data_IF_778775497920
#
_entry.id   IF_778775497920
#
_cell.length_a   1.000
_cell.length_b   1.000
_cell.length_c   1.000
_cell.angle_alpha   90.00
_cell.angle_beta   90.00
_cell.angle_gamma   90.00
#
_symmetry.space_group_name_H-M   'P 1'
#
loop_
_entity.id
_entity.type
_entity.pdbx_description
1 polymer ?
#
# COMPACT_ATOMS: atom_id res chain seq x y z
N UNK A 1 21.94 26.10 -62.04
CA UNK A 1 20.77 24.98 -61.54
C UNK A 1 21.44 23.61 -61.13
N UNK A 2 20.87 23.63 -59.50
CA UNK A 2 21.31 22.46 -58.88
C UNK A 2 20.04 22.31 -57.40
N UNK A 3 19.56 21.12 -57.70
CA UNK A 3 18.24 21.50 -56.10
C UNK A 3 19.00 20.63 -55.69
N UNK A 4 19.57 20.64 -54.21
CA UNK A 4 19.60 19.94 -52.88
C UNK A 4 18.33 19.64 -52.49
N UNK A 5 17.54 18.73 -52.34
CA UNK A 5 16.94 18.08 -51.16
C UNK A 5 17.50 17.76 -49.96
N UNK A 6 17.14 18.44 -49.12
CA UNK A 6 17.59 18.02 -47.49
C UNK A 6 16.39 17.23 -47.38
N UNK A 7 17.29 16.07 -46.70
CA UNK A 7 16.25 14.86 -45.94
C UNK A 7 15.98 15.31 -44.63
N UNK A 8 14.51 15.57 -44.24
CA UNK A 8 13.95 15.57 -42.61
C UNK A 8 14.56 14.37 -42.88
N UNK A 9 15.11 13.56 -41.59
CA UNK A 9 14.74 12.45 -40.93
C UNK A 9 13.71 12.87 -39.80
N UNK A 10 13.09 12.14 -39.70
CA UNK A 10 11.61 12.37 -38.48
C UNK A 10 12.32 10.92 -37.42
N UNK A 11 12.98 11.25 -36.23
CA UNK A 11 13.22 10.38 -35.21
C UNK A 11 12.20 10.27 -34.69
N UNK A 12 11.38 8.84 -34.97
CA UNK A 12 10.26 8.45 -33.56
C UNK A 12 10.86 8.32 -32.68
N UNK A 13 10.24 9.34 -31.51
CA UNK A 13 10.65 8.70 -29.94
C UNK A 13 9.68 8.13 -29.72
N UNK A 14 9.90 6.19 -29.70
CA UNK A 14 8.40 5.62 -28.86
C UNK A 14 8.92 6.32 -27.57
N UNK A 15 8.15 6.79 -26.55
CA UNK A 15 7.71 6.61 -25.72
C UNK A 15 6.91 5.46 -25.21
N UNK A 16 7.51 4.57 -24.28
CA UNK A 16 6.99 3.73 -24.35
C UNK A 16 6.42 4.10 -22.36
N UNK A 17 5.23 4.94 -22.33
CA UNK A 17 4.33 4.80 -20.91
C UNK A 17 4.28 3.91 -20.29
N UNK A 18 5.19 3.58 -19.44
CA UNK A 18 5.33 2.34 -18.55
C UNK A 18 3.59 2.90 -17.67
N UNK A 19 2.62 2.82 -17.93
CA UNK A 19 1.10 2.40 -17.02
C UNK A 19 1.83 0.91 -16.43
N UNK A 20 2.05 1.78 -14.93
CA UNK A 20 1.97 0.34 -14.18
C UNK A 20 0.54 -0.03 -14.10
N UNK A 21 -0.13 -0.92 -14.81
CA UNK A 21 -1.24 -1.63 -14.77
C UNK A 21 -0.90 -2.62 -13.58
N UNK A 22 -1.38 -2.33 -12.27
CA UNK A 22 -1.35 -3.48 -11.68
C UNK A 22 -2.11 -4.51 -12.19
N UNK A 23 -1.10 -5.63 -12.91
CA UNK A 23 -1.81 -7.19 -13.35
C UNK A 23 -2.27 -8.10 -11.98
N UNK A 24 -3.40 -7.49 -11.80
CA UNK A 24 -4.66 -8.44 -11.27
C UNK A 24 -3.76 -9.68 -12.18
N UNK A 25 -3.34 -10.62 -11.59
CA UNK A 25 -3.12 -12.22 -12.39
C UNK A 25 -5.27 -12.23 -12.22
N UNK A 26 -5.75 -12.42 -13.98
CA UNK A 26 -6.88 -12.70 -14.09
C UNK A 26 -6.64 -13.73 -14.39
N UNK A 27 -7.39 -14.15 -13.89
CA UNK A 27 -7.25 -16.11 -14.54
C UNK A 27 -8.44 -16.39 -15.86
N UNK A 28 -8.17 -15.22 -16.22
CA UNK A 28 -8.85 -15.14 -17.59
C UNK A 28 -7.67 -15.68 -18.83
N UNK A 29 -6.36 -15.49 -18.86
CA UNK A 29 -5.87 -15.49 -19.43
C UNK A 29 -5.74 -17.38 -20.16
N UNK A 30 -5.56 -17.54 -22.01
CA UNK A 30 -5.56 -18.63 -22.76
C UNK A 30 -4.21 -19.80 -21.71
N UNK A 31 -3.48 -19.03 -21.42
CA UNK A 31 -2.34 -20.06 -20.36
C UNK A 31 -2.80 -19.98 -19.00
N UNK A 32 -2.73 -20.55 -18.61
CA UNK A 32 -2.57 -20.75 -17.13
C UNK A 32 -1.21 -21.74 -16.34
N UNK A 33 -0.31 -20.58 -15.74
CA UNK A 33 0.52 -21.47 -14.70
C UNK A 33 0.19 -21.12 -13.49
N UNK A 34 0.09 -22.41 -12.65
CA UNK A 34 -0.44 -22.52 -11.73
C UNK A 34 0.86 -22.95 -10.55
N UNK A 35 1.16 -22.30 -9.95
CA UNK A 35 1.89 -22.53 -8.55
C UNK A 35 1.24 -22.68 -7.46
N UNK A 36 1.89 -23.61 -6.88
CA UNK A 36 1.44 -24.22 -5.40
C UNK A 36 1.89 -24.71 -4.35
N UNK A 37 1.99 -23.88 -2.86
CA UNK A 37 3.04 -25.17 -1.94
C UNK A 37 1.76 -26.32 -1.45
N UNK A 38 2.93 -27.20 -1.15
CA UNK A 38 2.14 -28.30 -0.82
C UNK A 38 1.31 -28.43 0.83
N UNK A 39 1.69 -27.60 1.65
CA UNK A 39 0.99 -27.10 3.00
C UNK A 39 -0.33 -26.26 2.26
N UNK A 40 -1.49 -26.23 2.84
CA UNK A 40 -2.89 -25.92 2.64
C UNK A 40 -3.00 -23.85 3.09
N UNK A 41 -2.39 -23.93 3.86
CA UNK A 41 -1.82 -22.45 4.72
C UNK A 41 -0.87 -21.64 4.29
N UNK A 42 0.17 -22.08 2.96
CA UNK A 42 1.13 -22.04 2.66
C UNK A 42 2.63 -21.63 3.92
N UNK A 43 2.55 -22.01 5.08
CA UNK A 43 3.22 -21.92 6.50
C UNK A 43 3.91 -22.82 6.80
N UNK A 44 5.10 -22.63 7.16
CA UNK A 44 6.14 -23.79 7.21
C UNK A 44 7.14 -23.62 8.21
N UNK A 45 7.50 -24.24 8.81
CA UNK A 45 8.42 -23.98 10.36
C UNK A 45 9.65 -23.78 9.88
N UNK A 46 10.60 -23.05 10.05
CA UNK A 46 11.97 -22.49 9.46
C UNK A 46 12.89 -23.98 9.57
N UNK A 47 13.90 -24.01 8.34
CA UNK A 47 14.47 -25.63 8.10
C UNK A 47 13.24 -26.48 7.76
N UNK A 48 12.48 -26.43 7.61
CA UNK A 48 11.70 -27.14 6.66
C UNK A 48 11.39 -26.88 5.44
N UNK A 49 11.20 -28.39 4.62
CA UNK A 49 11.43 -27.73 2.97
C UNK A 49 9.40 -27.77 2.87
N UNK A 50 9.71 -27.04 1.59
CA UNK A 50 8.40 -26.66 1.64
C UNK A 50 8.39 -27.21 -0.27
N UNK A 51 7.48 -27.83 -0.83
CA UNK A 51 7.23 -28.40 -2.05
C UNK A 51 6.11 -27.53 -2.82
N UNK A 52 6.91 -26.90 -4.36
CA UNK A 52 5.99 -26.09 -4.59
C UNK A 52 5.62 -27.17 -6.17
N UNK A 53 4.41 -27.57 -6.61
CA UNK A 53 3.55 -28.11 -7.63
C UNK A 53 3.67 -26.56 -8.76
N UNK A 54 3.82 -27.13 -10.09
CA UNK A 54 3.66 -26.27 -11.19
C UNK A 54 2.85 -27.03 -11.92
N UNK A 55 1.61 -26.34 -12.81
CA UNK A 55 1.27 -27.09 -13.93
C UNK A 55 0.89 -25.72 -14.68
N UNK A 56 1.54 -26.12 -15.98
CA UNK A 56 0.27 -24.87 -17.34
C UNK A 56 -0.32 -25.81 -18.26
N UNK A 57 -1.45 -24.67 -17.91
CA UNK A 57 -2.64 -25.51 -18.93
C UNK A 57 -3.17 -24.39 -20.04
N UNK A 58 -3.55 -25.34 -20.87
CA UNK A 58 -3.86 -24.60 -21.94
C UNK A 58 -5.35 -24.97 -22.08
N UNK A 59 -6.51 -24.21 -22.03
CA UNK A 59 -8.50 -24.72 -22.33
C UNK A 59 -8.59 -25.58 -20.61
N UNK A 60 -7.91 -25.44 -20.24
CA UNK A 60 -8.02 -26.64 -18.40
C UNK A 60 -7.54 -27.66 -19.01
N UNK A 61 -6.15 -27.91 -19.87
CA UNK A 61 -5.37 -29.36 -19.81
C UNK A 61 -4.31 -29.03 -19.87
N UNK A 62 -3.50 -29.42 -19.46
CA UNK A 62 -2.05 -29.85 -19.34
C UNK A 62 -1.26 -29.48 -20.91
N UNK A 63 -0.10 -28.99 -20.82
CA UNK A 63 0.61 -28.46 -22.32
C UNK A 63 1.22 -29.24 -22.36
N UNK A 64 1.67 -30.07 -23.28
CA UNK A 64 2.81 -31.04 -23.27
C UNK A 64 3.96 -29.91 -24.30
N UNK A 65 5.07 -30.75 -23.85
CA UNK A 65 6.42 -29.48 -24.50
C UNK A 65 6.40 -28.39 -24.36
N UNK A 66 5.47 -27.82 -23.50
CA UNK A 66 6.19 -26.09 -22.82
C UNK A 66 7.19 -25.54 -22.14
N UNK A 67 7.62 -24.55 -22.74
CA UNK A 67 9.17 -24.38 -22.43
C UNK A 67 9.00 -23.10 -21.29
N UNK A 68 9.21 -23.27 -20.10
CA UNK A 68 9.25 -22.73 -19.45
C UNK A 68 10.70 -21.35 -18.77
N UNK A 69 10.53 -20.53 -18.01
CA UNK A 69 11.59 -19.78 -17.26
C UNK A 69 11.62 -19.78 -16.14
N UNK A 70 11.99 -19.59 -14.77
CA UNK A 70 11.18 -19.46 -13.10
C UNK A 70 12.78 -18.99 -12.70
N UNK A 71 12.31 -18.61 -11.79
CA UNK A 71 13.41 -17.98 -10.60
C UNK A 71 12.83 -18.47 -8.97
N UNK A 72 12.99 -18.72 -7.96
CA UNK A 72 13.35 -19.59 -7.03
C UNK A 72 14.37 -18.88 -6.10
N UNK A 73 13.49 -18.78 -4.30
CA UNK A 73 14.21 -17.95 -3.51
C UNK A 73 13.65 -17.32 -2.40
N UNK A 74 14.59 -16.23 -1.59
CA UNK A 74 14.06 -16.02 -0.56
C UNK A 74 13.33 -14.83 -1.58
N UNK A 75 12.39 -13.80 -1.45
CA UNK A 75 10.95 -13.06 -1.54
C UNK A 75 12.17 -12.09 -2.11
N UNK A 76 11.77 -10.90 -3.29
CA UNK A 76 12.50 -10.43 -4.10
C UNK A 76 14.08 -10.49 -4.33
N UNK A 77 15.18 -10.98 -3.38
CA UNK A 77 16.37 -11.72 -3.89
C UNK A 77 16.08 -13.09 -4.46
N UNK A 78 15.62 -13.53 -5.26
CA UNK A 78 15.61 -15.14 -5.62
C UNK A 78 17.75 -15.40 -5.82
N UNK A 79 17.86 -17.08 -5.32
CA UNK A 79 19.45 -17.34 -5.23
C UNK A 79 18.87 -18.40 -6.62
N UNK A 80 18.08 -18.60 -7.31
CA UNK A 80 17.94 -19.47 -8.37
C UNK A 80 17.52 -18.80 -9.64
N UNK A 81 17.71 -18.56 -10.70
CA UNK A 81 17.23 -18.52 -12.32
C UNK A 81 17.87 -19.48 -13.02
N UNK A 82 16.34 -20.04 -14.22
CA UNK A 82 16.92 -20.72 -15.55
C UNK A 82 15.75 -20.23 -16.11
N UNK A 83 16.11 -20.49 -17.59
CA UNK A 83 15.60 -20.36 -18.66
C UNK A 83 15.38 -21.54 -19.80
N UNK A 84 14.56 -21.28 -20.46
CA UNK A 84 14.29 -22.55 -21.19
C UNK A 84 14.37 -24.09 -21.12
N UNK A 85 13.69 -24.01 -20.06
CA UNK A 85 13.17 -25.60 -19.43
C UNK A 85 12.31 -25.92 -20.04
N UNK A 86 12.31 -27.34 -21.13
CA UNK A 86 10.90 -27.67 -21.95
C UNK A 86 10.38 -28.90 -20.39
N UNK A 87 8.89 -28.55 -20.19
CA UNK A 87 8.23 -29.46 -19.62
C UNK A 87 7.55 -30.24 -20.14
N UNK A 88 7.69 -31.52 -20.17
CA UNK A 88 7.01 -32.93 -21.33
C UNK A 88 5.76 -32.84 -20.82
N UNK A 89 5.52 -32.76 -19.76
CA UNK A 89 3.85 -33.01 -19.09
C UNK A 89 2.83 -31.81 -19.09
N UNK A 90 3.65 -30.66 -19.14
CA UNK A 90 3.28 -29.28 -18.46
C UNK A 90 3.59 -29.53 -16.76
N UNK A 91 3.98 -30.09 -16.61
CA UNK A 91 3.89 -30.11 -14.82
C UNK A 91 5.65 -30.11 -14.28
N UNK A 92 5.94 -29.90 -13.33
CA UNK A 92 7.02 -30.14 -12.61
C UNK A 92 6.97 -29.69 -10.99
N UNK A 93 8.27 -29.65 -10.14
CA UNK A 93 8.14 -29.23 -8.83
C UNK A 93 9.10 -28.96 -8.90
N UNK A 94 9.34 -27.77 -7.59
CA UNK A 94 10.03 -26.96 -6.82
C UNK A 94 10.78 -27.18 -5.48
N UNK A 95 11.26 -27.32 -4.82
CA UNK A 95 12.02 -27.33 -3.35
C UNK A 95 12.56 -25.98 -3.13
N UNK A 96 11.93 -25.41 -1.69
CA UNK A 96 12.71 -24.64 -1.41
C UNK A 96 12.69 -24.32 0.58
N UNK A 97 13.28 -23.59 1.20
CA UNK A 97 13.68 -23.90 2.38
C UNK A 97 14.03 -22.59 3.05
N UNK A 98 14.00 -21.86 3.95
CA UNK A 98 14.41 -20.69 4.75
C UNK A 98 15.13 -21.16 5.96
N UNK A 99 16.51 -20.31 6.29
CA UNK A 99 16.99 -20.75 7.32
C UNK A 99 17.05 -19.43 8.93
N UNK A 100 16.13 -18.85 8.50
CA UNK A 100 15.30 -17.89 9.30
C UNK A 100 14.12 -17.69 8.91
N UNK A 101 13.51 -16.91 9.57
CA UNK A 101 11.97 -16.36 9.33
C UNK A 101 11.80 -15.39 8.30
N UNK A 102 11.15 -15.61 7.52
CA UNK A 102 10.92 -14.83 5.74
C UNK A 102 10.13 -15.47 5.12
N UNK A 103 10.03 -15.71 3.82
CA UNK A 103 9.43 -15.65 2.58
C UNK A 103 9.95 -16.21 1.54
N UNK A 104 9.57 -17.49 1.16
CA UNK A 104 10.54 -17.89 -0.32
C UNK A 104 9.62 -18.16 -1.06
N UNK A 105 10.05 -17.79 -2.80
CA UNK A 105 8.80 -17.61 -3.54
C UNK A 105 9.73 -18.13 -4.91
N UNK A 106 8.25 -18.81 -5.05
CA UNK A 106 8.42 -19.57 -6.79
C UNK A 106 8.26 -18.76 -7.73
N UNK A 107 8.20 -18.41 -8.60
CA UNK A 107 8.27 -17.60 -9.86
C UNK A 107 8.10 -18.18 -11.02
N UNK A 108 7.45 -18.49 -11.81
CA UNK A 108 7.40 -19.56 -13.40
C UNK A 108 6.97 -18.76 -13.97
N UNK A 109 7.85 -18.81 -15.43
CA UNK A 109 6.71 -18.27 -16.89
C UNK A 109 6.91 -19.42 -18.27
N UNK A 110 5.60 -19.55 -18.49
CA UNK A 110 5.06 -20.26 -19.52
C UNK A 110 5.56 -19.16 -20.99
N UNK A 111 6.07 -19.87 -22.10
CA UNK A 111 6.15 -19.12 -22.93
C UNK A 111 5.35 -19.80 -24.38
N UNK A 112 4.53 -19.45 -24.32
CA UNK A 112 3.76 -20.23 -25.44
C UNK A 112 3.10 -19.36 -26.47
N UNK A 113 3.93 -19.47 -27.80
CA UNK A 113 3.32 -18.57 -28.91
C UNK A 113 3.62 -17.22 -29.41
N UNK A 114 5.26 -16.90 -28.45
CA UNK A 114 5.36 -15.94 -28.11
C UNK A 114 5.29 -15.04 -27.05
N UNK A 115 4.43 -15.32 -26.71
CA UNK A 115 3.63 -14.68 -24.90
C UNK A 115 4.10 -15.47 -23.73
N UNK A 116 4.44 -14.68 -22.75
CA UNK A 116 5.28 -15.30 -21.52
C UNK A 116 3.54 -15.03 -20.75
N UNK A 117 3.34 -16.19 -19.82
CA UNK A 117 2.48 -15.85 -19.07
C UNK A 117 2.85 -16.37 -17.58
N UNK A 118 2.61 -15.94 -16.53
CA UNK A 118 2.77 -15.68 -15.64
C UNK A 118 2.56 -16.84 -14.30
N UNK A 119 2.70 -17.43 -13.59
CA UNK A 119 2.24 -17.93 -11.84
C UNK A 119 3.43 -17.89 -11.03
N UNK A 120 2.77 -17.50 -10.00
CA UNK A 120 4.08 -17.49 -8.49
C UNK A 120 3.20 -17.98 -7.13
N UNK A 121 3.76 -18.62 -6.17
CA UNK A 121 3.51 -18.59 -4.84
C UNK A 121 4.54 -18.61 -3.78
N UNK A 122 4.34 -18.19 -2.81
CA UNK A 122 5.34 -17.75 -1.93
C UNK A 122 4.70 -18.09 -0.49
N UNK A 123 5.92 -19.60 0.06
CA UNK A 123 5.70 -20.19 1.47
C UNK A 123 6.39 -19.08 2.23
N UNK A 124 6.03 -19.02 3.33
CA UNK A 124 6.02 -18.13 4.43
C UNK A 124 6.59 -19.34 5.85
N UNK A 125 7.88 -18.90 6.21
CA UNK A 125 8.56 -19.64 7.39
C UNK A 125 8.46 -18.32 8.41
N UNK A 126 7.61 -19.22 9.46
CA UNK A 126 7.13 -18.72 10.88
C UNK A 126 7.22 -17.63 10.73
N UNK A 127 6.10 -16.64 9.90
CA UNK A 127 6.39 -15.36 9.67
C UNK A 127 5.80 -14.58 10.79
N UNK A 128 5.32 -14.92 11.87
CA UNK A 128 5.07 -14.48 13.12
C UNK A 128 6.45 -13.86 14.18
N UNK A 129 7.87 -14.38 13.68
CA UNK A 129 9.06 -14.62 14.12
C UNK A 129 9.90 -13.87 13.45
N UNK A 130 9.24 -12.80 12.64
CA UNK A 130 9.92 -11.82 11.12
C UNK A 130 10.38 -10.60 12.65
N UNK A 131 11.28 -10.23 12.55
CA UNK A 131 12.09 -9.36 13.76
C UNK A 131 12.19 -7.76 12.57
N UNK A 132 11.74 -6.82 13.09
CA UNK A 132 12.38 -5.53 11.72
C UNK A 132 13.78 -5.63 11.85
N UNK A 133 14.23 -5.02 11.23
CA UNK A 133 15.40 -4.15 10.97
C UNK A 133 15.71 -2.80 11.14
N UNK A 134 14.93 -1.94 11.02
CA UNK A 134 14.69 -0.95 11.50
C UNK A 134 15.24 -0.02 12.62
N UNK A 135 16.12 0.82 12.81
CA UNK A 135 16.03 1.15 14.15
C UNK A 135 14.78 2.42 14.79
N UNK A 136 14.57 2.38 15.87
CA UNK A 136 14.06 3.06 16.80
C UNK A 136 14.86 3.94 17.16
N UNK A 137 14.91 5.23 16.57
CA UNK A 137 14.97 6.94 16.69
C UNK A 137 14.86 7.13 18.53
N UNK A 138 16.15 7.41 19.25
CA UNK A 138 15.56 7.91 20.91
C UNK A 138 14.85 9.00 20.81
N UNK A 139 14.68 9.75 20.25
CA UNK A 139 14.28 11.09 20.10
C UNK A 139 12.85 10.93 19.29
N UNK A 140 12.36 9.77 18.50
CA UNK A 140 11.07 9.51 18.17
C UNK A 140 9.95 10.27 18.44
N UNK A 141 9.28 10.04 19.42
CA UNK A 141 8.31 10.45 19.83
C UNK A 141 7.81 12.52 19.86
N UNK A 142 9.43 12.94 20.72
CA UNK A 142 9.63 14.07 20.44
C UNK A 142 9.33 14.81 19.51
N UNK A 143 10.38 14.02 18.21
CA UNK A 143 10.39 14.82 17.13
C UNK A 143 8.54 14.90 16.34
N UNK A 144 8.14 13.94 16.80
CA UNK A 144 6.62 14.00 16.20
C UNK A 144 5.99 14.76 17.07
N UNK A 145 5.62 14.88 18.55
CA UNK A 145 4.89 15.70 19.09
C UNK A 145 5.45 16.72 19.22
N UNK A 146 6.44 17.02 18.89
CA UNK A 146 7.48 18.91 18.28
C UNK A 146 6.38 19.05 17.44
N UNK A 147 6.67 18.70 15.95
CA UNK A 147 6.05 19.00 14.72
C UNK A 147 4.89 18.49 14.50
N UNK A 148 3.83 18.22 15.72
CA UNK A 148 2.17 17.56 15.77
C UNK A 148 1.93 19.55 16.53
N UNK A 149 2.87 19.50 17.50
CA UNK A 149 2.51 20.67 18.30
C UNK A 149 2.56 22.04 17.26
N UNK A 150 3.54 21.68 16.59
CA UNK A 150 4.31 23.38 15.83
C UNK A 150 2.53 23.04 14.70
N UNK A 151 2.13 22.18 13.97
CA UNK A 151 1.35 21.75 12.96
C UNK A 151 -0.24 22.33 13.63
N UNK A 152 -0.75 22.46 14.63
CA UNK A 152 -1.70 22.44 15.09
C UNK A 152 -1.19 24.41 15.55
N UNK A 153 -0.79 25.41 15.55
CA UNK A 153 -0.49 26.31 15.85
C UNK A 153 -0.97 27.21 14.53
N UNK A 154 -0.55 26.34 13.62
CA UNK A 154 -1.36 27.12 12.11
C UNK A 154 -3.10 26.81 12.11
N UNK A 155 -3.69 27.74 11.97
CA UNK A 155 -5.57 27.46 12.17
C UNK A 155 -5.74 26.46 11.02
N UNK A 156 -6.91 25.54 11.18
CA UNK A 156 -7.74 24.87 10.35
C UNK A 156 -7.79 25.48 9.27
N UNK A 157 -8.62 26.71 9.43
CA UNK A 157 -9.34 27.20 8.11
C UNK A 157 -10.09 26.41 7.16
N UNK A 158 -11.11 26.02 7.46
CA UNK A 158 -11.87 24.78 6.78
C UNK A 158 -12.80 25.49 5.94
N UNK A 159 -12.57 24.71 4.32
CA UNK A 159 -13.43 25.08 3.52
C UNK A 159 -13.92 23.85 2.36
N UNK A 160 -15.44 24.53 2.39
CA UNK A 160 -16.23 23.10 2.07
C UNK A 160 -16.87 23.75 0.89
N UNK A 161 -17.15 22.54 -0.17
CA UNK A 161 -17.58 23.25 -1.46
C UNK A 161 -18.77 21.90 -1.54
N UNK A 162 -19.81 22.45 -1.22
CA UNK A 162 -21.15 21.06 -1.90
C UNK A 162 -20.93 20.60 -3.31
N UNK A 163 -20.84 19.35 -3.37
CA UNK A 163 -20.68 18.65 -4.70
C UNK A 163 -22.23 18.18 -5.09
N UNK A 164 -23.24 18.48 -5.50
CA UNK A 164 -24.75 18.27 -5.67
C UNK A 164 -24.56 16.79 -6.35
N UNK A 165 -24.35 16.81 -7.59
CA UNK A 165 -24.00 15.97 -8.49
C UNK A 165 -23.52 14.81 -7.31
N UNK A 166 -23.06 14.89 -6.30
CA UNK A 166 -22.30 13.46 -5.83
C UNK A 166 -23.71 13.35 -4.67
N UNK A 167 -24.14 14.13 -4.62
CA UNK A 167 -25.02 13.75 -3.14
C UNK A 167 -26.05 12.70 -3.27
N UNK A 168 -26.10 11.54 -1.95
CA UNK A 168 -27.34 10.53 -2.70
C UNK A 168 -28.94 11.37 -1.93
N UNK A 169 -29.74 10.46 -1.50
CA UNK A 169 -30.82 10.85 -0.85
C UNK A 169 -30.19 10.70 0.78
N UNK A 170 -29.36 9.96 0.95
CA UNK A 170 -29.14 9.83 2.42
C UNK A 170 -27.94 10.48 3.24
N UNK A 171 -27.04 11.29 1.69
CA UNK A 171 -25.41 11.57 2.03
C UNK A 171 -25.57 13.27 1.44
N UNK A 172 -24.94 14.01 2.12
CA UNK A 172 -23.93 15.11 1.68
C UNK A 172 -22.60 14.90 1.19
N UNK A 173 -22.24 15.40 -0.27
CA UNK A 173 -20.82 15.32 -0.86
C UNK A 173 -20.44 16.62 -0.49
N UNK A 174 -19.08 16.94 -0.03
CA UNK A 174 -18.41 18.04 0.05
C UNK A 174 -17.01 17.82 -0.79
N UNK A 175 -16.28 18.63 -1.35
CA UNK A 175 -15.28 18.84 -1.80
C UNK A 175 -14.81 20.00 -0.88
N UNK A 176 -13.48 19.31 0.21
CA UNK A 176 -13.36 19.72 1.24
C UNK A 176 -11.34 20.34 0.93
N UNK A 177 -11.26 21.38 1.80
CA UNK A 177 -9.92 21.29 1.91
C UNK A 177 -9.45 22.25 3.38
N UNK A 178 -8.22 22.02 4.23
CA UNK A 178 -7.98 22.67 5.30
C UNK A 178 -6.35 22.72 5.21
N UNK A 179 -6.00 23.72 6.28
CA UNK A 179 -4.62 23.78 6.50
C UNK A 179 -3.95 22.82 7.09
N UNK A 180 -2.50 22.40 6.52
CA UNK A 180 -1.95 21.66 6.99
C UNK A 180 -0.60 22.27 8.21
N UNK A 181 0.54 22.13 7.91
CA UNK A 181 1.85 22.20 8.34
C UNK A 181 2.53 23.15 8.52
N UNK A 182 1.99 24.31 7.29
CA UNK A 182 2.14 25.64 7.31
C UNK A 182 1.02 26.58 6.42
N UNK A 183 1.11 27.68 7.04
CA UNK A 183 0.45 28.89 6.29
C UNK A 183 0.12 28.63 4.41
N UNK A 184 -0.50 28.20 4.18
CA UNK A 184 -0.91 28.04 2.51
C UNK A 184 -0.75 27.10 2.06
N UNK A 185 -0.11 25.93 3.19
CA UNK A 185 0.01 24.45 2.80
C UNK A 185 -1.16 23.67 3.24
N UNK A 186 -2.34 22.98 2.03
CA UNK A 186 -3.29 22.48 2.50
C UNK A 186 -3.29 21.05 2.58
N UNK A 187 -4.66 20.29 2.87
CA UNK A 187 -5.03 19.20 2.59
C UNK A 187 -6.41 19.00 1.67
N UNK A 188 -5.96 18.43 1.04
CA UNK A 188 -7.88 18.61 0.17
C UNK A 188 -8.78 17.16 0.11
N UNK A 189 -9.92 17.28 0.28
CA UNK A 189 -10.40 15.45 0.26
C UNK A 189 -12.09 16.11 -0.55
N UNK A 190 -12.67 14.44 -0.07
CA UNK A 190 -13.99 14.74 -0.09
C UNK A 190 -14.72 14.04 0.93
N UNK A 191 -15.25 14.71 1.51
CA UNK A 191 -16.16 14.73 2.66
C UNK A 191 -17.51 14.39 2.53
N UNK A 192 -18.31 12.83 2.91
CA UNK A 192 -19.40 12.74 3.12
C UNK A 192 -19.70 12.75 4.17
N UNK A 193 -21.54 13.19 4.85
CA UNK A 193 -21.87 13.50 5.86
C UNK A 193 -23.71 13.18 5.60
N UNK A 194 -24.00 12.13 6.56
CA UNK A 194 -25.09 11.54 6.61
C UNK A 194 -26.19 13.18 6.93
N UNK A 195 -27.35 12.76 5.73
CA UNK A 195 -27.85 14.29 5.94
C UNK A 195 -29.23 14.12 6.97
N UNK A 196 -29.24 12.57 7.50
CA UNK A 196 -30.29 13.12 9.10
C UNK A 196 -29.18 13.85 9.81
N UNK A 197 -30.47 14.54 10.49
CA UNK A 197 -29.32 15.15 11.85
C UNK A 197 -29.09 14.42 12.48
N UNK A 198 -27.86 14.93 13.41
CA UNK A 198 -27.41 13.47 14.55
C UNK A 198 -26.15 13.79 14.64
N UNK A 199 -25.49 13.02 15.81
CA UNK A 199 -24.17 12.69 15.89
C UNK A 199 -23.54 11.24 15.39
N UNK A 200 -22.63 11.67 14.40
CA UNK A 200 -21.93 10.24 14.05
C UNK A 200 -20.39 10.08 14.23
N UNK A 201 -20.42 8.72 14.25
CA UNK A 201 -18.94 8.31 14.32
C UNK A 201 -18.29 8.43 13.04
N UNK A 202 -17.02 8.23 12.61
CA UNK A 202 -16.26 8.73 11.82
C UNK A 202 -15.14 7.64 10.88
N UNK A 203 -14.85 7.66 9.52
CA UNK A 203 -13.93 6.73 8.92
C UNK A 203 -13.05 7.49 8.07
N UNK A 204 -12.03 8.10 8.70
CA UNK A 204 -10.81 8.89 7.41
C UNK A 204 -10.17 7.65 7.04
N UNK A 205 -10.44 8.02 5.53
CA UNK A 205 -10.07 7.00 4.39
C UNK A 205 -8.60 8.11 3.99
N UNK A 206 -7.54 7.01 4.39
CA UNK A 206 -6.15 7.70 3.70
C UNK A 206 -5.66 7.10 2.67
N UNK A 207 -5.02 7.91 1.23
CA UNK A 207 -4.99 7.39 0.53
C UNK A 207 -3.23 6.19 0.00
N UNK A 208 -3.52 5.52 -1.30
CA UNK A 208 -2.35 4.86 -1.82
C UNK A 208 -1.61 5.41 -2.47
N UNK A 209 -0.16 4.97 -2.97
CA UNK A 209 0.38 5.77 -3.53
C UNK A 209 0.08 6.46 -4.79
N UNK A 210 0.51 7.58 -5.28
CA UNK A 210 -0.34 8.09 -6.47
C UNK A 210 -0.88 9.41 -7.04
N UNK A 211 -1.07 9.74 -7.70
CA UNK A 211 -1.54 11.27 -7.90
C UNK A 211 -2.47 11.25 -8.22
N UNK A 212 -4.48 11.54 -8.02
CA UNK A 212 -5.54 11.00 -8.62
C UNK A 212 -6.74 11.99 -7.98
N UNK A 213 -7.62 11.98 -8.63
CA UNK A 213 -8.86 12.16 -8.16
C UNK A 213 -9.46 11.45 -7.02
N UNK A 214 -10.52 11.78 -6.08
CA UNK A 214 -10.90 10.89 -5.64
C UNK A 214 -12.71 11.26 -5.61
N UNK A 215 -13.37 10.12 -5.43
CA UNK A 215 -15.05 10.25 -5.65
C UNK A 215 -15.75 10.51 -3.66
N UNK A 216 -14.72 9.60 -3.28
CA UNK A 216 -15.67 10.14 -1.48
C UNK A 216 -17.01 8.31 -1.35
N UNK A 217 -17.10 8.46 0.06
CA UNK A 217 -17.95 7.21 0.34
C UNK A 217 -19.41 7.89 0.83
N UNK A 218 -20.14 8.28 0.12
CA UNK A 218 -21.20 8.21 -0.03
C UNK A 218 -22.29 7.27 0.65
N UNK A 219 -21.90 6.15 -0.12
CA UNK A 219 -22.58 4.52 0.77
C UNK A 219 -22.76 4.55 2.15
N UNK A 220 -21.04 4.53 2.52
CA UNK A 220 -20.94 4.09 4.08
C UNK A 220 -21.27 5.43 5.09
N UNK A 221 -21.56 6.99 4.30
CA UNK A 221 -22.05 7.90 5.10
C UNK A 221 -23.73 7.92 5.15
N UNK A 222 -24.10 7.23 3.89
CA UNK A 222 -25.59 6.79 4.19
C UNK A 222 -26.32 5.29 4.73
N UNK A 223 -25.15 4.83 5.77
CA UNK A 223 -25.51 4.09 6.79
C UNK A 223 -25.12 4.97 8.00
N UNK A 224 -25.09 5.69 8.29
CA UNK A 224 -24.84 6.83 9.31
C UNK A 224 -23.44 6.83 10.20
N UNK A 225 -22.48 7.02 9.00
CA UNK A 225 -21.13 6.90 9.02
C UNK A 225 -20.31 8.21 8.65
N UNK A 226 -19.85 9.43 9.13
CA UNK A 226 -18.75 10.12 8.41
C UNK A 226 -18.24 9.66 7.57
N UNK A 227 -17.81 9.91 6.60
CA UNK A 227 -16.25 9.41 6.00
C UNK A 227 -15.86 10.57 5.26
N UNK A 228 -14.52 10.72 5.50
CA UNK A 228 -13.20 11.80 5.01
C UNK A 228 -12.26 11.10 4.43
N UNK A 229 -12.16 11.43 2.79
CA UNK A 229 -11.20 10.60 1.84
C UNK A 229 -10.45 11.65 1.74
N UNK A 230 -8.62 11.75 2.06
CA UNK A 230 -8.34 12.66 1.50
C UNK A 230 -7.16 12.68 0.22
N UNK A 231 -6.78 13.47 0.21
CA UNK A 231 -5.58 13.58 -1.02
C UNK A 231 -3.97 14.48 -0.41
N UNK A 232 -2.99 13.63 -0.42
CA UNK A 232 -2.24 14.23 0.88
C UNK A 232 -0.68 15.10 -0.32
N UNK A 233 -0.97 15.66 -1.06
CA UNK A 233 -0.16 16.23 -2.35
C UNK A 233 -0.66 17.93 -2.22
N UNK A 234 -1.97 18.04 -1.38
CA UNK A 234 -2.16 19.79 -1.66
C UNK A 234 -2.42 20.11 -2.65
N UNK A 235 -3.16 19.43 -3.25
CA UNK A 235 -3.52 19.66 -4.55
C UNK A 235 -5.30 19.48 -4.62
N UNK A 236 -6.12 19.89 -5.36
CA UNK A 236 -7.64 20.13 -5.04
C UNK A 236 -7.85 17.85 -5.66
N UNK A 237 -9.08 17.71 -5.49
CA UNK A 237 -9.18 15.89 -5.84
C UNK A 237 -10.02 15.73 -6.55
N UNK A 238 -10.22 17.38 -7.58
CA UNK A 238 -11.56 17.21 -8.30
C UNK A 238 -10.88 17.71 -9.18
N UNK A 239 -10.16 17.83 -9.80
CA UNK A 239 -9.40 18.46 -11.42
C UNK A 239 -9.71 17.34 -12.48
N UNK A 240 -9.64 18.08 -14.02
CA UNK A 240 -9.16 16.92 -14.74
C UNK A 240 -8.41 15.89 -14.67
N UNK A 241 -8.37 14.95 -14.96
CA UNK A 241 -7.67 13.71 -14.85
C UNK A 241 -6.10 13.90 -15.42
N UNK A 242 -5.94 14.75 -16.41
CA UNK A 242 -4.81 15.32 -17.06
C UNK A 242 -3.81 15.66 -16.23
N UNK A 243 -4.70 16.27 -15.58
CA UNK A 243 -3.56 17.49 -14.81
C UNK A 243 -2.94 16.67 -13.31
N UNK A 244 -3.68 15.46 -13.16
CA UNK A 244 -3.03 14.66 -12.10
C UNK A 244 -1.59 13.66 -12.76
N UNK A 245 -2.26 13.24 -14.23
CA UNK A 245 -1.25 12.81 -14.72
C UNK A 245 -0.25 13.30 -14.91
N UNK A 246 0.00 14.77 -15.44
CA UNK A 246 0.92 15.63 -15.72
C UNK A 246 2.01 15.36 -14.41
N UNK A 247 1.26 16.01 -13.69
CA UNK A 247 2.16 15.68 -11.86
C UNK A 247 2.48 14.62 -12.01
N UNK A 248 1.98 13.56 -11.81
CA UNK A 248 2.40 11.56 -11.71
C UNK A 248 3.68 11.66 -12.71
N UNK A 249 3.78 11.96 -13.59
CA UNK A 249 4.74 12.41 -14.55
C UNK A 249 6.32 13.43 -14.60
N UNK A 250 5.73 14.26 -14.00
CA UNK A 250 6.24 15.62 -13.88
C UNK A 250 6.83 15.92 -12.49
N UNK A 251 6.60 17.33 -11.98
CA UNK A 251 6.25 17.62 -10.60
C UNK A 251 6.43 16.97 -9.22
N UNK A 252 5.70 15.76 -9.43
CA UNK A 252 5.47 14.86 -7.91
C UNK A 252 5.98 13.45 -8.59
N UNK A 253 7.05 13.54 -9.73
CA UNK A 253 7.52 12.07 -10.39
C UNK A 253 8.13 11.84 -8.64
N UNK A 254 8.17 10.68 -8.47
CA UNK A 254 8.94 9.60 -7.36
C UNK A 254 8.79 10.60 -5.92
N UNK A 255 7.55 11.65 -5.35
CA UNK A 255 7.80 12.41 -4.37
C UNK A 255 7.85 11.35 -3.42
N UNK A 256 8.23 10.24 -3.22
CA UNK A 256 9.07 9.37 -2.11
C UNK A 256 9.73 9.72 -1.55
N UNK A 257 10.87 9.71 -2.18
CA UNK A 257 12.46 10.25 -2.62
C UNK A 257 13.00 11.41 -2.47
N UNK A 258 11.46 12.85 -2.18
CA UNK A 258 12.29 13.82 -2.18
C UNK A 258 12.95 13.94 -0.46
N UNK A 259 13.96 14.82 -0.67
CA UNK A 259 14.66 15.06 0.94
C UNK A 259 14.72 13.96 1.63
N UNK A 260 15.01 12.95 1.37
CA UNK A 260 15.33 11.49 2.10
C UNK A 260 16.33 11.45 3.22
N UNK A 261 17.67 12.53 3.07
CA UNK A 261 18.29 12.72 4.10
C UNK A 261 18.45 13.82 4.79
N UNK A 262 16.88 14.62 4.94
CA UNK A 262 17.09 15.43 5.71
C UNK A 262 15.66 15.34 6.80
N UNK A 263 15.42 15.03 8.23
CA UNK A 263 13.89 14.25 8.05
C UNK A 263 13.38 15.49 8.77
N UNK A 264 13.63 17.00 8.92
CA UNK A 264 13.13 18.14 8.71
C UNK A 264 12.12 18.34 7.37
N UNK A 265 12.30 17.84 6.68
CA UNK A 265 12.16 18.50 5.05
C UNK A 265 11.46 17.19 4.45
N UNK A 266 11.98 16.07 4.73
CA UNK A 266 11.06 14.84 3.94
C UNK A 266 9.93 14.71 3.54
N UNK A 267 9.93 14.84 2.40
CA UNK A 267 7.85 14.42 1.96
C UNK A 267 7.07 14.45 2.99
N UNK A 268 7.56 12.91 3.06
CA UNK A 268 6.69 12.25 4.27
C UNK A 268 6.23 13.41 5.42
N UNK A 269 7.13 14.27 5.90
CA UNK A 269 7.05 14.60 7.39
C UNK A 269 5.36 15.64 7.08
N UNK A 270 5.37 16.37 6.03
CA UNK A 270 3.81 16.77 5.53
C UNK A 270 2.41 16.37 5.31
N UNK A 271 2.79 14.88 4.72
CA UNK A 271 2.30 13.58 4.45
C UNK A 271 1.40 13.08 6.07
N UNK A 272 2.33 12.93 7.01
CA UNK A 272 1.81 12.44 8.25
C UNK A 272 1.53 13.34 8.74
N UNK A 273 1.39 14.86 8.99
CA UNK A 273 0.72 15.73 9.34
C UNK A 273 -0.59 16.15 8.92
N UNK A 274 -0.34 15.94 7.88
CA UNK A 274 -1.59 15.91 6.98
C UNK A 274 -2.84 15.00 7.28
N UNK A 275 -2.26 13.82 7.93
CA UNK A 275 -3.07 12.94 8.28
C UNK A 275 -3.59 12.97 10.02
N UNK A 276 -3.54 13.82 10.70
CA UNK A 276 -3.02 14.08 11.91
C UNK A 276 -3.95 15.36 12.10
N UNK A 277 -3.94 16.20 10.62
CA UNK A 277 -4.73 17.47 10.64
C UNK A 277 -5.91 17.04 10.08
N UNK A 278 -6.18 16.02 9.15
CA UNK A 278 -7.37 15.39 9.17
C UNK A 278 -8.12 14.72 9.97
N UNK A 279 -7.84 14.09 11.22
CA UNK A 279 -8.39 13.77 12.53
C UNK A 279 -8.60 15.55 13.24
N UNK A 280 -8.20 16.29 13.32
CA UNK A 280 -8.67 17.85 13.65
C UNK A 280 -9.75 18.28 13.01
N UNK A 281 -9.71 18.11 11.50
CA UNK A 281 -11.01 18.76 10.93
C UNK A 281 -12.13 17.51 11.20
N UNK A 282 -12.29 16.79 11.14
CA UNK A 282 -13.29 15.77 11.52
C UNK A 282 -13.53 15.75 12.82
N UNK A 283 -12.62 16.21 14.02
CA UNK A 283 -13.29 16.85 15.43
C UNK A 283 -13.60 18.21 15.76
N UNK A 284 -13.85 19.04 14.72
CA UNK A 284 -14.49 20.18 13.83
C UNK A 284 -15.63 20.05 13.32
N UNK A 285 -16.22 18.94 12.86
CA UNK A 285 -17.40 18.70 12.33
C UNK A 285 -18.58 18.93 13.45
N UNK A 286 -19.63 19.62 13.34
CA UNK A 286 -20.54 19.60 14.17
C UNK A 286 -21.09 17.96 14.16
N UNK A 287 -21.25 17.30 13.29
CA UNK A 287 -22.46 16.39 13.06
C UNK A 287 -21.46 15.17 13.51
N UNK A 288 -20.01 15.62 13.93
CA UNK A 288 -18.93 14.28 14.51
C UNK A 288 -19.17 13.78 16.29
N UNK A 289 -19.65 12.59 16.46
CA UNK A 289 -20.14 12.13 17.75
C UNK A 289 -18.97 12.75 18.81
N UNK A 290 -17.49 13.15 18.69
CA UNK A 290 -16.67 13.32 19.57
C UNK A 290 -15.65 12.21 20.13
N UNK A 291 -15.74 11.28 19.92
CA UNK A 291 -15.26 9.91 20.02
C UNK A 291 -15.10 9.04 18.90
N UNK A 292 -15.87 8.60 18.61
CA UNK A 292 -15.65 6.90 17.45
C UNK A 292 -14.70 7.28 15.99
N UNK A 293 -14.32 7.67 15.95
CA UNK A 293 -13.00 7.55 15.01
C UNK A 293 -12.23 6.31 14.64
N UNK A 294 -12.49 5.88 13.10
CA UNK A 294 -11.13 5.03 12.33
C UNK A 294 -10.85 5.44 11.47
N UNK A 295 -9.65 4.83 11.03
CA UNK A 295 -8.69 4.97 9.62
C UNK A 295 -8.55 3.89 8.73
N UNK A 296 -8.10 4.01 7.83
CA UNK A 296 -8.46 3.01 6.84
C UNK A 296 -7.81 3.46 5.68
N UNK A 297 -6.51 1.87 4.90
CA UNK A 297 -6.34 2.45 3.58
C UNK A 297 -5.72 1.30 3.15
N UNK A 298 -5.28 1.41 1.71
CA UNK A 298 -4.41 -0.05 1.29
C UNK A 298 -3.07 0.76 1.04
N UNK A 299 -2.13 -0.51 0.68
CA UNK A 299 -1.07 0.05 0.29
C UNK A 299 -0.29 1.31 1.08
N UNK A 300 0.48 2.42 0.60
CA UNK A 300 0.50 3.73 1.15
C UNK A 300 -0.41 4.06 2.22
N UNK A 301 -1.77 4.61 1.15
CA UNK A 301 -3.03 4.03 2.93
C UNK A 301 -3.01 3.22 3.88
N UNK A 302 -2.14 1.91 3.97
CA UNK A 302 -2.13 1.09 4.90
C UNK A 302 -1.28 1.38 5.59
N UNK A 303 -0.06 1.97 5.06
CA UNK A 303 0.95 2.68 5.61
C UNK A 303 0.23 3.88 6.90
N UNK A 304 0.48 4.42 6.03
CA UNK A 304 -0.81 5.95 6.76
C UNK A 304 -1.86 5.64 7.57
N UNK A 305 -2.47 4.51 7.80
CA UNK A 305 -3.35 4.34 9.09
C UNK A 305 -2.40 4.08 10.13
N UNK A 306 -1.23 2.95 10.10
CA UNK A 306 -0.95 2.67 11.15
C UNK A 306 -0.22 3.78 11.45
N UNK A 307 0.56 4.76 10.87
CA UNK A 307 1.02 6.17 11.01
C UNK A 307 0.17 6.83 11.87
N UNK A 308 -1.20 7.09 11.38
CA UNK A 308 -1.89 8.13 11.62
C UNK A 308 -2.68 7.43 13.31
N UNK A 309 -2.68 6.01 13.57
CA UNK A 309 -2.93 5.18 14.87
C UNK A 309 -1.79 5.43 15.74
N UNK A 310 -0.28 5.64 15.04
CA UNK A 310 0.86 5.54 15.88
C UNK A 310 0.66 7.26 16.41
N UNK A 311 0.53 8.04 16.26
CA UNK A 311 0.26 9.26 15.87
C UNK A 311 -0.34 9.99 17.24
N UNK A 312 -1.82 9.96 16.55
CA UNK A 312 -3.07 10.59 17.19
C UNK A 312 -3.96 9.43 18.27
N UNK A 313 -3.55 9.86 19.18
CA UNK A 313 -4.25 8.71 20.51
C UNK A 313 -5.90 9.24 19.90
N UNK A 314 -6.48 9.62 19.61
CA UNK A 314 -8.32 10.00 19.58
C UNK A 314 -8.40 9.12 18.34
N UNK A 315 -7.80 8.63 17.47
CA UNK A 315 -8.41 7.22 16.68
C UNK A 315 -9.03 6.13 17.92
N UNK A 316 -9.74 5.12 17.32
CA UNK A 316 -10.11 4.35 18.19
C UNK A 316 -9.88 2.72 17.42
N UNK A 317 -10.30 2.76 16.43
CA UNK A 317 -9.60 1.51 15.35
C UNK A 317 -9.23 2.23 14.35
N UNK A 318 -8.60 0.93 14.05
CA UNK A 318 -7.38 1.12 12.58
C UNK A 318 -7.42 -0.43 11.68
N UNK A 319 -7.83 -0.07 10.20
CA UNK A 319 -7.78 -1.33 9.68
C UNK A 319 -6.93 -0.79 8.44
N UNK A 320 -5.75 -1.39 8.31
CA UNK A 320 -4.51 -1.39 7.30
C UNK A 320 -4.50 -2.66 6.47
N UNK A 321 -4.80 -2.44 4.86
CA UNK A 321 -4.47 -3.27 3.85
C UNK A 321 -3.10 -3.23 3.18
N UNK A 322 -2.15 -4.60 3.15
CA UNK A 322 -0.97 -4.48 2.45
C UNK A 322 -0.32 -3.49 2.55
N UNK A 323 0.22 -3.13 3.60
CA UNK A 323 0.81 -1.70 4.17
C UNK A 323 2.38 -1.37 3.73
N UNK A 324 2.36 -0.41 2.30
CA UNK A 324 4.08 -0.05 2.53
C UNK A 324 4.59 0.63 3.48
N UNK A 325 5.69 0.98 3.08
CA UNK A 325 7.11 1.78 3.57
C UNK A 325 7.65 1.10 5.27
N UNK A 326 7.06 -0.08 5.02
CA UNK A 326 7.71 -0.89 6.24
C UNK A 326 8.92 -1.53 5.85
N UNK A 327 10.12 -1.04 7.20
CA UNK A 327 11.31 -1.96 6.89
C UNK A 327 11.76 -1.93 6.26
N UNK A 328 12.44 -0.56 5.84
CA UNK A 328 13.50 -0.20 4.53
C UNK A 328 14.37 -0.60 4.41
N UNK A 329 15.24 -0.38 5.85
CA UNK A 329 16.70 -1.39 5.90
C UNK A 329 16.88 -2.99 5.68
N UNK A 330 15.72 -3.29 5.13
CA UNK A 330 15.54 -4.65 5.14
C UNK A 330 16.50 -5.62 4.39
N UNK A 331 16.68 -5.07 2.72
CA UNK A 331 17.99 -4.84 1.66
C UNK A 331 18.80 -4.59 2.16
N UNK A 332 19.57 -3.51 3.14
CA UNK A 332 20.69 -3.82 3.88
C UNK A 332 20.99 -4.81 4.84
N UNK A 333 20.23 -5.46 5.02
CA UNK A 333 20.34 -7.10 5.96
C UNK A 333 19.99 -7.77 5.01
N UNK A 334 20.10 -8.15 3.98
CA UNK A 334 19.83 -9.22 2.86
C UNK A 334 18.50 -9.94 2.86
N UNK A 335 17.42 -9.32 2.90
CA UNK A 335 16.24 -9.64 2.90
C UNK A 335 15.45 -8.46 2.45
N UNK A 336 13.99 -8.80 2.06
CA UNK A 336 13.09 -7.99 1.37
C UNK A 336 12.95 -6.39 2.03
N UNK A 337 12.99 -5.37 1.66
CA UNK A 337 12.20 -4.26 2.35
C UNK A 337 10.97 -3.48 1.53
N UNK A 338 10.04 -2.66 2.51
CA UNK A 338 9.21 -2.55 2.25
C UNK A 338 9.01 -1.34 0.84
N UNK A 339 8.18 -0.98 -0.19
CA UNK A 339 8.20 -0.16 -0.89
C UNK A 339 8.35 1.25 -0.09
N UNK A 340 8.90 2.23 -0.76
CA UNK A 340 9.53 1.80 -2.75
C UNK A 340 10.87 1.60 -2.70
N UNK A 341 11.04 0.80 -2.14
CA UNK A 341 12.62 -0.41 -2.21
C UNK A 341 13.62 0.62 -2.29
N UNK A 342 13.41 1.77 -1.58
CA UNK A 342 14.69 2.71 -1.58
C UNK A 342 16.25 1.81 -1.19
N UNK A 343 16.27 1.03 -0.77
CA UNK A 343 18.01 0.33 -0.70
C UNK A 343 18.29 -0.64 -1.72
N UNK A 344 16.80 -0.90 -2.69
CA UNK A 344 17.34 -2.69 -3.22
C UNK A 344 18.25 -2.77 -4.30
N UNK A 345 18.64 -1.64 -4.80
CA UNK A 345 20.22 -2.01 -5.79
C UNK A 345 20.81 -1.05 -5.74
N UNK A 346 20.96 -0.26 -4.22
CA UNK A 346 21.94 1.10 -3.84
C UNK A 346 22.54 0.77 -2.75
N UNK A 347 23.57 1.47 -2.63
CA UNK A 347 23.80 2.02 -1.35
C UNK A 347 23.03 3.18 -1.11
N UNK A 348 23.31 3.44 0.59
CA UNK A 348 22.40 4.64 0.92
C UNK A 348 23.24 5.60 0.87
N UNK A 349 22.72 6.89 0.75
CA UNK A 349 23.85 8.27 0.91
C UNK A 349 23.42 8.44 2.43
N UNK A 350 24.61 9.36 2.91
CA UNK A 350 24.58 9.96 3.95
C UNK A 350 23.64 10.44 4.58
N UNK A 351 22.94 10.05 5.82
CA UNK A 351 21.81 10.84 6.86
C UNK A 351 20.81 10.08 6.15
N UNK A 352 20.41 9.16 5.07
CA UNK A 352 19.08 8.33 4.12
C UNK A 352 18.76 7.75 5.37
N UNK A 353 19.77 6.36 5.86
CA UNK A 353 19.56 5.44 6.82
C UNK A 353 18.47 6.54 8.57
N UNK A 354 19.21 7.40 8.48
CA UNK A 354 18.70 7.65 9.64
C UNK A 354 17.65 8.52 10.04
N UNK A 355 17.68 9.61 8.32
CA UNK A 355 16.27 10.18 8.77
C UNK A 355 14.59 9.32 8.33
N UNK A 356 15.45 8.47 7.36
CA UNK A 356 13.88 7.00 7.09
C UNK A 356 13.81 6.23 8.36
N UNK A 357 14.51 6.23 9.28
CA UNK A 357 14.23 5.74 10.48
C UNK A 357 12.98 6.63 11.24
N UNK A 358 12.68 7.89 11.25
CA UNK A 358 11.73 8.71 11.43
C UNK A 358 10.35 8.57 10.83
N UNK A 359 10.37 8.01 9.36
CA UNK A 359 9.38 7.77 8.75
C UNK A 359 9.02 6.16 8.40
N UNK A 360 10.15 5.25 8.70
CA UNK A 360 9.39 3.82 8.62
C UNK A 360 8.47 3.69 9.54
N UNK A 361 7.61 2.84 9.13
CA UNK A 361 6.07 2.36 9.38
C UNK A 361 6.34 1.70 10.83
N UNK A 362 7.14 1.11 10.63
CA UNK A 362 7.44 0.02 11.70
C UNK A 362 7.64 0.17 13.14
N UNK A 363 7.90 1.85 13.33
CA UNK A 363 8.49 2.70 14.45
C UNK A 363 6.99 3.30 14.79
N UNK A 364 5.89 3.58 13.91
CA UNK A 364 4.97 3.74 14.14
C UNK A 364 4.17 2.74 15.00
N UNK A 365 3.96 1.51 14.27
CA UNK A 365 3.99 0.61 14.13
C UNK A 365 3.91 -0.21 15.87
N UNK A 366 4.85 -0.21 16.24
CA UNK A 366 5.28 0.41 17.77
C UNK A 366 4.74 0.86 18.82
N UNK A 367 3.61 1.86 18.41
CA UNK A 367 3.06 3.00 18.78
C UNK A 367 1.77 2.76 18.73
N UNK A 368 1.26 2.12 18.34
CA UNK A 368 -0.50 1.42 17.65
C UNK A 368 -0.75 1.47 19.34
N UNK A 369 -1.90 1.50 19.88
CA UNK A 369 -2.21 1.49 21.24
C UNK A 369 -4.11 0.82 20.96
N UNK A 370 -4.35 1.11 19.46
CA UNK A 370 -6.06 0.76 19.19
C UNK A 370 -6.20 -0.43 18.67
N UNK A 371 -7.49 -1.08 19.04
CA UNK A 371 -7.60 -2.27 18.48
C UNK A 371 -7.49 -2.27 16.66
N UNK A 372 -6.89 -3.43 15.77
CA UNK A 372 -6.42 -3.18 14.13
C UNK A 372 -6.95 -4.36 13.82
N UNK A 373 -7.30 -4.30 12.51
CA UNK A 373 -7.29 -5.18 11.42
C UNK A 373 -6.51 -5.29 10.22
N UNK A 374 -5.90 -6.26 10.01
CA UNK A 374 -4.71 -6.30 8.72
C UNK A 374 -5.06 -6.89 7.62
N UNK A 375 -5.00 -7.29 6.64
CA UNK A 375 -5.17 -8.26 5.45
C UNK A 375 -4.06 -7.88 4.46
N UNK A 376 -3.48 -8.71 4.01
CA UNK A 376 -2.70 -8.78 2.58
C UNK A 376 -2.58 -10.33 2.01
N UNK A 377 -1.96 -10.18 0.85
CA UNK A 377 -0.93 -11.79 0.69
C UNK A 377 0.09 -11.91 0.43
N UNK A 378 0.59 -13.56 0.05
CA UNK A 378 1.70 -13.96 0.13
C UNK A 378 2.62 -13.72 -1.03
N UNK A 379 1.87 -13.39 -2.27
CA UNK A 379 2.26 -13.32 -3.35
C UNK A 379 2.01 -11.73 -3.82
N UNK A 380 2.41 -10.35 -2.86
CA UNK A 380 2.91 -9.37 -3.24
C UNK A 380 4.34 -8.83 -3.54
N UNK A 381 4.12 -8.75 -4.49
CA UNK A 381 5.72 -7.83 -5.82
C UNK A 381 5.58 -6.43 -5.14
N UNK A 382 5.12 -5.84 -4.41
CA UNK A 382 5.20 -4.08 -4.55
C UNK A 382 5.39 -4.34 -3.30
N UNK A 383 4.57 -4.47 -2.11
CA UNK A 383 4.63 -4.68 -0.68
C UNK A 383 5.39 -6.08 -0.17
N UNK A 384 6.40 -6.13 0.20
CA UNK A 384 6.81 -7.46 0.21
C UNK A 384 6.28 -7.90 1.58
N UNK A 385 5.76 -9.51 1.34
CA UNK A 385 4.91 -10.05 3.10
C UNK A 385 6.34 -9.77 4.35
N UNK A 386 7.37 -10.15 3.99
CA UNK A 386 8.73 -9.74 4.79
C UNK A 386 8.20 -8.23 5.69
N UNK A 387 8.22 -7.72 5.10
CA UNK A 387 8.02 -6.10 5.10
C UNK A 387 6.62 -5.71 5.98
N UNK A 388 5.90 -6.59 5.44
CA UNK A 388 4.37 -6.13 6.34
C UNK A 388 4.47 -6.79 8.15
N UNK A 389 5.07 -8.14 7.87
CA UNK A 389 5.28 -9.23 9.19
C UNK A 389 6.35 -8.36 9.95
N UNK A 390 7.11 -7.28 9.45
CA UNK A 390 7.95 -6.47 10.35
C UNK A 390 7.50 -5.25 11.20
N UNK A 391 5.76 -4.84 10.57
CA UNK A 391 5.55 -4.12 11.14
C UNK A 391 4.73 -4.68 11.97
N UNK A 392 3.52 -5.29 11.60
CA UNK A 392 2.49 -6.13 12.22
C UNK A 392 3.15 -6.81 13.50
N UNK A 393 4.29 -7.42 13.25
CA UNK A 393 4.89 -7.94 14.37
C UNK A 393 4.72 -7.29 15.96
N UNK A 394 5.41 -5.95 15.58
CA UNK A 394 5.68 -5.09 16.37
C UNK A 394 4.49 -4.50 17.20
N UNK A 395 3.32 -4.64 16.83
CA UNK A 395 1.64 -4.21 16.95
C UNK A 395 1.49 -4.91 18.60
N UNK A 396 1.29 -4.12 19.48
CA UNK A 396 0.99 -4.80 20.85
C UNK A 396 -0.34 -4.58 21.14
N UNK A 397 -1.32 -4.33 20.79
CA UNK A 397 -2.59 -3.71 20.37
C UNK A 397 -3.23 -5.32 20.20
N UNK A 398 -4.65 -4.98 20.43
CA UNK A 398 -5.31 -6.35 20.09
C UNK A 398 -5.07 -6.13 18.29
N UNK A 399 -5.10 -6.84 18.15
CA UNK A 399 -5.21 -7.35 16.65
C UNK A 399 -5.50 -8.42 15.82
N UNK A 400 -5.86 -8.39 14.65
CA UNK A 400 -6.65 -9.30 13.60
C UNK A 400 -5.59 -9.35 12.51
N UNK A 401 -5.69 -10.47 12.12
CA UNK A 401 -4.63 -10.51 10.44
C UNK A 401 -5.30 -11.35 9.89
N UNK A 402 -5.91 -11.39 8.57
CA UNK A 402 -6.75 -12.56 7.76
C UNK A 402 -5.82 -12.09 6.59
N UNK A 403 -5.16 -13.40 6.16
CA UNK A 403 -3.89 -13.94 5.02
C UNK A 403 -5.02 -14.28 3.71
N UNK A 404 -5.23 -13.62 2.51
CA UNK A 404 -5.56 -14.22 1.23
C UNK A 404 -4.03 -14.47 0.87
N UNK A 405 -3.87 -15.98 0.53
CA UNK A 405 -2.49 -16.55 0.26
C UNK A 405 -2.38 -15.73 -1.53
N UNK A 406 -3.24 -15.83 -2.32
CA UNK A 406 -3.04 -15.40 -3.37
C UNK A 406 -2.99 -14.39 -3.75
N UNK A 407 -2.89 -13.46 -3.37
CA UNK A 407 -3.41 -12.14 -3.27
C UNK A 407 -1.71 -11.69 -3.46
N UNK A 408 -1.91 -10.64 -5.00
CA UNK A 408 -0.65 -9.98 -4.93
C UNK A 408 -1.07 -8.46 -4.41
N UNK A 409 -0.71 -7.25 -4.95
CA UNK A 409 -1.00 -6.05 -4.74
C UNK A 409 -2.25 -5.93 -4.98
N UNK A 410 -3.27 -6.50 -4.67
CA UNK A 410 -4.69 -6.46 -5.00
C UNK A 410 -5.92 -7.81 -3.70
N UNK A 411 -6.73 -7.10 -3.94
CA UNK A 411 -7.78 -7.38 -2.66
C UNK A 411 -9.09 -7.99 -3.15
N UNK A 412 -9.57 -9.10 -2.99
CA UNK A 412 -10.78 -9.80 -3.35
C UNK A 412 -11.94 -8.90 -2.84
N UNK A 413 -13.16 -8.67 -3.82
CA UNK A 413 -14.44 -8.08 -3.05
C UNK A 413 -14.39 -8.09 -1.89
N UNK A 414 -14.66 -9.73 -1.21
CA UNK A 414 -15.40 -10.33 0.05
C UNK A 414 -14.11 -9.51 1.09
N UNK A 415 -12.35 -9.77 0.98
CA UNK A 415 -11.49 -9.11 1.66
C UNK A 415 -12.08 -7.43 1.90
N UNK A 416 -12.13 -6.42 1.03
CA UNK A 416 -12.59 -5.55 0.86
C UNK A 416 -13.74 -5.15 2.07
N UNK A 417 -15.01 -6.37 1.66
CA UNK A 417 -16.24 -6.25 2.61
C UNK A 417 -16.04 -6.55 4.14
N UNK A 418 -15.14 -7.29 4.12
CA UNK A 418 -14.57 -8.26 5.44
C UNK A 418 -14.13 -6.45 6.08
N UNK A 419 -12.91 -5.74 5.76
CA UNK A 419 -12.43 -4.98 6.14
C UNK A 419 -13.89 -3.79 6.60
N UNK A 420 -14.46 -3.44 5.88
CA UNK A 420 -15.22 -2.29 5.85
C UNK A 420 -16.57 -2.87 6.81
N UNK A 421 -17.19 -4.06 7.05
CA UNK A 421 -18.08 -4.67 8.19
C UNK A 421 -17.45 -4.63 9.40
N UNK A 422 -15.39 -4.88 9.20
CA UNK A 422 -15.28 -4.90 10.77
C UNK A 422 -15.36 -3.68 11.53
N UNK A 423 -15.11 -2.24 10.51
CA UNK A 423 -14.99 -0.98 10.61
C UNK A 423 -16.37 -0.50 11.25
N UNK A 424 -17.36 -0.86 10.08
CA UNK A 424 -19.00 -0.43 10.81
C UNK A 424 -19.55 -1.39 11.74
N UNK A 425 -18.69 -1.99 12.44
CA UNK A 425 -19.33 -3.03 13.35
C UNK A 425 -18.76 -1.97 14.36
N UNK A 426 -17.57 -2.12 14.86
CA UNK A 426 -16.98 -1.23 15.76
C UNK A 426 -17.07 -0.28 15.88
N UNK A 427 -17.25 0.92 15.21
CA UNK A 427 -17.97 2.23 15.43
C UNK A 427 -19.34 2.13 16.13
N UNK A 428 -19.85 1.51 15.28
CA UNK A 428 -21.49 0.82 16.01
C UNK A 428 -21.44 0.51 17.33
N UNK A 429 -20.59 0.04 17.79
CA UNK A 429 -20.52 -0.44 19.35
C UNK A 429 -21.20 -1.75 19.12
N UNK A 430 -20.99 -2.60 18.19
CA UNK A 430 -20.56 -4.27 17.90
C UNK A 430 -19.10 -4.47 18.81
N UNK A 431 -19.48 -5.77 19.51
CA UNK A 431 -19.16 -6.57 20.39
C UNK A 431 -17.72 -6.94 19.15
#
# INVERSE_FOLDING_TARGET
>A
MKKTLTRLSILSFFLTAFSLSSLSQSNTGLVKVIVAPDHKDWTYKVGEKAVFSVQVLKYGNLMDNVTIDYEAGPETLPDEKKEGITLKKGTTEFTGSMKTPGFYRVRVWAVVEGRRYEGLATAAFEPGKIQPTVKDPADFEEFWNNAISEARKVSLDPKLTLLPERCTSDANVYHISFQNEALGSRIYGILAVPKKAGKYPAILRVPGAGIRPYAGDSRTAGQGIITLEIGIHGIPVTLDPQVYSDLNGGALAGYWGIRMNDKNMHYYKRVYLGCVRAVDFIYSLPEFDGNNIAVTGGSQGGALTIVTSGLDKRIKYAAGLYPALCDHTGYLNKRAGGWPHYFRNREPNPGEVETLAYYDVVNFARRVSVPGFYTWGFNDLTCPPTSMYSAYNVITAPKELEIFQETGHWTFPEENDMVNNWLISKLKGGK
#
